data_IF_847492911545
#
_entry.id   IF_847492911545
#
_cell.length_a   1.000
_cell.length_b   1.000
_cell.length_c   1.000
_cell.angle_alpha   90.00
_cell.angle_beta   90.00
_cell.angle_gamma   90.00
#
_symmetry.space_group_name_H-M   'P 1'
#
loop_
_entity.id
_entity.type
_entity.pdbx_description
1 polymer ?
#
# COMPACT_ATOMS: atom_id res chain seq x y z
N UNK A 1 -4.57 -13.69 18.24
CA UNK A 1 -5.62 -14.17 17.05
C UNK A 1 -6.57 -15.06 18.09
N UNK A 2 -6.40 -15.84 18.74
CA UNK A 2 -7.15 -17.27 18.98
C UNK A 2 -7.77 -16.55 20.22
N UNK A 3 -7.55 -15.61 21.13
CA UNK A 3 -8.13 -15.31 22.70
C UNK A 3 -8.95 -14.16 21.84
N UNK A 4 -8.95 -13.81 20.74
CA UNK A 4 -10.05 -12.46 20.71
C UNK A 4 -10.91 -13.23 19.51
N UNK A 5 -10.41 -14.33 19.28
CA UNK A 5 -11.40 -15.52 18.15
C UNK A 5 -12.22 -15.26 19.36
N UNK A 6 -12.30 -16.42 20.64
CA UNK A 6 -12.66 -17.05 21.63
C UNK A 6 -13.27 -16.17 22.93
N UNK A 7 -13.00 -15.01 22.27
CA UNK A 7 -13.95 -13.79 23.19
C UNK A 7 -13.22 -12.93 23.52
N UNK A 8 -12.05 -12.87 24.28
CA UNK A 8 -10.80 -11.65 24.79
C UNK A 8 -10.97 -10.83 23.50
N UNK A 9 -12.16 -9.93 23.41
CA UNK A 9 -12.15 -8.90 22.69
C UNK A 9 -11.41 -7.57 23.07
N UNK A 10 -10.26 -7.73 24.20
CA UNK A 10 -9.83 -6.54 24.61
C UNK A 10 -8.50 -6.55 24.04
N UNK A 11 -8.19 -8.10 23.80
CA UNK A 11 -6.81 -8.26 23.02
C UNK A 11 -7.06 -7.55 21.67
N UNK A 12 -7.98 -7.08 20.79
CA UNK A 12 -7.81 -6.28 19.72
C UNK A 12 -7.09 -5.41 19.49
N UNK A 13 -7.29 -4.36 20.61
CA UNK A 13 -6.12 -3.44 20.61
C UNK A 13 -4.39 -3.80 20.76
N UNK A 14 -4.20 -4.60 21.36
CA UNK A 14 -2.34 -5.17 20.74
C UNK A 14 -2.56 -5.58 19.84
N UNK A 15 -3.47 -6.10 18.91
CA UNK A 15 -3.43 -6.58 17.54
C UNK A 15 -3.38 -5.36 16.55
N UNK A 16 -4.16 -4.18 17.01
CA UNK A 16 -3.79 -3.03 16.29
C UNK A 16 -3.18 -2.36 16.55
N UNK A 17 -2.61 -2.32 17.42
CA UNK A 17 -0.81 -1.67 17.96
C UNK A 17 -0.09 -2.49 16.66
N UNK A 18 -0.07 -3.61 17.31
CA UNK A 18 0.74 -4.32 16.42
C UNK A 18 1.19 -4.24 15.10
N UNK A 19 -0.08 -4.20 14.20
CA UNK A 19 -0.50 -4.22 12.87
C UNK A 19 -1.09 -3.08 12.14
N UNK A 20 -1.48 -2.09 12.47
CA UNK A 20 -1.75 -0.64 12.02
C UNK A 20 -0.82 -0.27 11.33
N UNK A 21 0.29 0.13 11.31
CA UNK A 21 1.24 0.55 10.48
C UNK A 21 1.91 0.01 9.05
N UNK A 22 1.97 -1.64 9.35
CA UNK A 22 2.24 -2.43 8.36
C UNK A 22 0.70 -2.47 7.53
N UNK A 23 -0.72 -1.92 7.45
CA UNK A 23 -1.78 -1.86 7.45
C UNK A 23 -1.77 -0.96 6.16
N UNK A 24 -1.48 0.25 7.19
CA UNK A 24 -1.39 1.57 6.68
C UNK A 24 -0.67 1.49 5.15
N UNK A 25 0.52 1.32 5.73
CA UNK A 25 1.57 0.91 4.56
C UNK A 25 1.60 0.37 2.93
N UNK A 26 0.94 -0.93 3.71
CA UNK A 26 0.20 -1.79 2.30
C UNK A 26 -0.84 -0.81 1.90
N UNK A 27 -1.90 -0.07 2.29
CA UNK A 27 -2.19 0.75 1.51
C UNK A 27 -2.51 2.34 1.09
N UNK A 28 -1.68 2.54 1.46
CA UNK A 28 -1.07 4.20 1.14
C UNK A 28 0.05 3.67 -0.11
N UNK A 29 0.74 2.23 -0.26
CA UNK A 29 1.34 1.88 -1.51
C UNK A 29 0.58 1.62 -2.73
N UNK A 30 -0.74 0.90 -2.45
CA UNK A 30 -1.73 0.51 -3.25
C UNK A 30 -2.32 1.69 -3.57
N UNK A 31 -3.11 2.54 -2.55
CA UNK A 31 -3.69 3.45 -3.12
C UNK A 31 -3.30 5.09 -3.49
N UNK A 32 -2.30 5.59 -3.10
CA UNK A 32 -1.83 6.75 -3.10
C UNK A 32 -2.30 7.69 -2.30
N UNK A 33 -3.33 7.20 -1.48
CA UNK A 33 -4.33 8.38 -0.75
C UNK A 33 -3.87 7.89 0.93
N UNK A 34 -3.47 8.97 1.98
CA UNK A 34 -3.47 9.04 3.04
C UNK A 34 -5.08 8.58 4.03
N UNK A 35 -5.91 9.28 3.98
CA UNK A 35 -7.05 9.91 4.21
C UNK A 35 -7.68 8.26 3.95
N UNK A 36 -7.86 7.71 2.85
CA UNK A 36 -8.20 6.57 2.62
C UNK A 36 -8.24 5.51 2.84
N UNK A 37 -6.26 5.24 3.12
CA UNK A 37 -5.71 4.38 3.75
C UNK A 37 -5.93 4.21 5.38
N UNK A 38 -6.10 5.23 5.92
CA UNK A 38 -6.70 5.48 7.19
C UNK A 38 -7.89 4.51 8.07
N UNK A 39 -9.04 5.22 6.63
CA UNK A 39 -10.39 4.61 6.60
C UNK A 39 -10.12 2.93 6.51
N UNK A 40 -9.41 2.65 5.52
CA UNK A 40 -9.42 1.01 5.33
C UNK A 40 -8.64 0.27 6.10
N UNK A 41 -7.51 0.82 7.01
CA UNK A 41 -7.02 0.38 8.01
C UNK A 41 -8.11 0.24 9.35
N UNK A 42 -8.76 1.15 9.35
CA UNK A 42 -10.32 1.11 10.47
C UNK A 42 -11.27 -0.18 9.84
N UNK A 43 -11.53 -0.34 8.54
CA UNK A 43 -12.56 -1.27 8.34
C UNK A 43 -12.37 -2.44 7.92
N UNK A 44 -10.47 -2.81 7.68
CA UNK A 44 -9.90 -4.09 8.12
C UNK A 44 -10.10 -4.43 9.57
N UNK A 45 -9.70 -3.70 10.34
CA UNK A 45 -9.76 -4.20 12.11
C UNK A 45 -11.47 -4.42 12.67
N UNK A 46 -12.52 -3.66 11.63
CA UNK A 46 -13.56 -3.72 11.81
C UNK A 46 -14.04 -5.35 11.83
N UNK A 47 -13.59 -5.67 10.28
CA UNK A 47 -13.42 -6.74 9.53
C UNK A 47 -13.59 -7.79 10.42
N UNK A 48 -11.74 -8.30 10.87
CA UNK A 48 -11.41 -8.54 11.65
C UNK A 48 -12.28 -9.35 12.61
N UNK A 49 -12.71 -8.30 13.37
CA UNK A 49 -14.04 -8.22 14.70
C UNK A 49 -15.03 -8.91 14.01
N UNK A 50 -15.62 -8.68 13.10
CA UNK A 50 -16.79 -9.48 12.46
C UNK A 50 -16.39 -10.53 12.33
N UNK A 51 -15.51 -10.95 11.28
CA UNK A 51 -15.09 -11.86 10.90
C UNK A 51 -14.40 -13.35 12.14
N UNK A 52 -14.10 -12.72 13.43
CA UNK A 52 -13.28 -13.30 14.02
C UNK A 52 -13.44 -14.99 14.50
N UNK A 53 -14.39 -15.04 14.27
CA UNK A 53 -14.99 -16.70 14.21
C UNK A 53 -14.34 -18.06 13.14
N UNK A 54 -13.93 -17.22 12.20
CA UNK A 54 -13.25 -17.81 10.77
C UNK A 54 -12.02 -17.85 10.59
N UNK A 55 -11.11 -17.34 11.89
CA UNK A 55 -10.00 -17.46 12.09
C UNK A 55 -9.61 -18.80 12.31
N UNK A 56 -8.85 -19.49 11.93
CA UNK A 56 -8.27 -20.94 12.15
C UNK A 56 -6.94 -21.22 12.18
N UNK A 57 -6.54 -22.29 13.52
CA UNK A 57 -5.11 -22.10 14.33
C UNK A 57 -4.00 -22.78 13.19
N UNK A 58 -4.43 -22.54 11.52
CA UNK A 58 -3.56 -23.86 10.78
C UNK A 58 -3.13 -22.97 9.52
N UNK A 59 -2.34 -21.62 10.06
CA UNK A 59 -1.96 -20.72 9.17
C UNK A 59 -1.21 -19.26 10.03
N UNK A 60 -0.54 -18.16 9.15
CA UNK A 60 -0.34 -16.98 9.87
C UNK A 60 -1.44 -16.09 9.66
N UNK A 61 -2.01 -16.09 10.68
CA UNK A 61 -2.61 -14.67 11.50
C UNK A 61 -2.37 -13.15 10.00
N UNK A 62 -1.04 -13.21 10.10
CA UNK A 62 -0.60 -12.31 8.98
C UNK A 62 -1.05 -12.25 7.41
N UNK A 63 -1.42 -13.47 6.89
CA UNK A 63 -1.71 -13.72 5.48
C UNK A 63 -3.19 -13.80 5.68
N UNK A 64 -4.16 -14.28 6.66
CA UNK A 64 -5.53 -13.91 7.26
C UNK A 64 -5.99 -12.59 6.99
N UNK A 65 -5.32 -11.54 8.08
CA UNK A 65 -5.17 -10.35 8.12
C UNK A 65 -5.28 -9.81 6.33
N UNK A 66 -4.42 -9.86 5.85
CA UNK A 66 -3.91 -9.50 4.42
C UNK A 66 -4.71 -9.76 3.57
N UNK A 67 -5.06 -11.29 3.40
CA UNK A 67 -6.47 -11.43 3.03
C UNK A 67 -7.72 -10.46 3.15
N UNK A 68 -8.28 -10.78 3.88
CA UNK A 68 -9.20 -9.25 4.57
C UNK A 68 -9.03 -7.92 3.88
N UNK A 69 -7.70 -7.22 4.10
CA UNK A 69 -7.13 -6.39 3.73
C UNK A 69 -7.24 -5.87 2.08
N UNK A 70 -6.86 -7.04 1.49
CA UNK A 70 -6.75 -6.58 -0.04
C UNK A 70 -8.44 -7.22 -0.75
N UNK A 71 -9.11 -7.82 0.57
CA UNK A 71 -10.93 -7.61 -0.21
C UNK A 71 -11.00 -6.59 0.22
N UNK A 72 -10.94 -5.93 1.18
CA UNK A 72 -11.16 -4.33 1.29
C UNK A 72 -10.65 -3.63 0.18
N UNK A 73 -9.44 -3.42 -0.29
CA UNK A 73 -8.90 -2.70 -0.91
C UNK A 73 -9.64 -2.92 -2.21
N UNK A 74 -10.45 -4.19 -2.77
CA UNK A 74 -10.81 -4.26 -4.00
C UNK A 74 -12.59 -4.04 -3.81
N UNK A 75 -13.40 -4.25 -2.48
CA UNK A 75 -14.18 -3.73 -2.41
C UNK A 75 -13.89 -1.85 -2.58
N UNK A 76 -12.94 -1.62 -2.00
CA UNK A 76 -13.11 -0.13 -2.28
C UNK A 76 -12.69 0.74 -3.21
N UNK A 77 -11.79 0.03 -4.76
CA UNK A 77 -12.00 -0.05 -5.57
C UNK A 77 -13.46 0.31 -6.48
N UNK A 78 -13.97 -0.98 -6.41
CA UNK A 78 -15.32 -0.69 -7.05
C UNK A 78 -15.97 0.12 -6.78
N UNK A 79 -16.49 0.83 -5.26
CA UNK A 79 -16.99 1.59 -4.66
C UNK A 79 -16.35 3.13 -5.84
N UNK A 80 -15.36 3.06 -5.73
CA UNK A 80 -14.56 4.49 -6.26
C UNK A 80 -14.81 4.72 -7.80
N UNK A 81 -14.65 3.47 -8.66
CA UNK A 81 -15.26 3.60 -9.90
C UNK A 81 -16.77 4.09 -10.52
N UNK A 82 -17.86 3.64 -9.76
CA UNK A 82 -19.14 3.76 -9.36
C UNK A 82 -19.24 5.37 -8.96
N UNK A 83 -18.85 5.90 -7.99
CA UNK A 83 -18.96 7.08 -7.71
C UNK A 83 -18.26 8.48 -8.29
N UNK A 84 -17.44 8.03 -8.98
CA UNK A 84 -17.06 8.89 -9.78
C UNK A 84 -17.15 8.61 -11.58
N UNK A 85 -17.79 9.13 -12.02
CA UNK A 85 -17.52 8.82 -13.52
C UNK A 85 -16.87 9.44 -14.76
N UNK A 86 -15.76 8.87 -14.88
CA UNK A 86 -15.34 8.78 -15.97
C UNK A 86 -14.20 10.29 -16.35
N UNK A 87 -14.03 10.89 -15.38
CA UNK A 87 -13.02 11.87 -15.79
C UNK A 87 -11.78 12.47 -15.13
N UNK A 88 -11.88 11.96 -13.75
CA UNK A 88 -10.33 11.65 -12.23
C UNK A 88 -10.51 9.87 -11.82
N UNK A 89 -9.87 9.66 -12.73
CA UNK A 89 -9.47 8.07 -12.00
C UNK A 89 -8.30 9.02 -11.23
N UNK A 90 -8.31 9.03 -10.22
CA UNK A 90 -7.82 9.17 -9.06
C UNK A 90 -6.21 9.13 -9.44
N UNK A 91 -5.65 10.50 -9.64
CA UNK A 91 -4.18 10.21 -10.61
C UNK A 91 -3.38 9.65 -9.19
N UNK A 92 -2.47 9.49 -8.85
CA UNK A 92 -1.86 8.85 -7.81
C UNK A 92 -1.27 10.11 -7.41
N UNK A 93 -2.05 10.86 -6.96
CA UNK A 93 -1.35 12.24 -5.96
C UNK A 93 -0.02 11.47 -5.43
N UNK A 94 0.87 11.86 -6.00
CA UNK A 94 2.27 11.67 -5.39
C UNK A 94 2.13 11.72 -3.81
N UNK A 95 2.29 11.46 -2.88
CA UNK A 95 2.54 11.52 -1.77
C UNK A 95 2.97 13.41 -0.86
N UNK A 96 2.65 14.28 -0.46
CA UNK A 96 2.57 15.44 -0.19
C UNK A 96 4.05 15.36 1.00
N UNK A 97 4.66 16.09 1.10
CA UNK A 97 6.35 15.99 1.85
C UNK A 97 6.05 15.19 3.66
N UNK A 98 4.49 15.46 3.64
CA UNK A 98 4.35 14.94 5.16
C UNK A 98 3.80 13.45 5.56
N UNK A 99 3.63 12.75 4.52
CA UNK A 99 3.64 11.56 5.14
C UNK A 99 4.78 10.70 5.58
N UNK A 100 4.50 10.37 6.70
CA UNK A 100 5.79 9.92 7.38
C UNK A 100 5.43 8.18 6.81
N UNK A 101 7.20 7.58 6.66
CA UNK A 101 6.76 6.44 6.44
C UNK A 101 6.98 5.43 7.11
N UNK A 102 6.30 4.31 6.67
CA UNK A 102 6.06 3.32 7.71
C UNK A 102 8.26 3.03 8.39
N UNK A 103 8.35 3.33 7.59
CA UNK A 103 9.96 3.36 7.94
C UNK A 103 10.78 4.87 7.64
N UNK A 104 10.58 5.49 9.22
CA UNK A 104 10.76 7.24 9.41
C UNK A 104 12.42 7.51 8.52
N UNK A 105 13.48 6.16 8.01
CA UNK A 105 14.53 6.43 7.70
C UNK A 105 14.55 6.86 5.51
N UNK A 106 13.66 6.10 5.12
CA UNK A 106 13.88 5.68 3.71
C UNK A 106 13.07 6.80 3.01
N UNK A 107 12.24 8.15 3.19
CA UNK A 107 11.34 8.93 2.32
C UNK A 107 12.12 10.47 2.49
N UNK A 108 13.11 10.59 2.98
CA UNK A 108 13.88 12.07 2.91
C UNK A 108 14.78 11.94 2.04
N UNK A 109 15.04 10.98 1.00
CA UNK A 109 15.91 11.28 0.04
C UNK A 109 15.22 11.12 -1.08
N UNK A 110 15.42 11.53 -2.29
CA UNK A 110 15.69 11.69 -3.63
C UNK A 110 15.00 10.10 -4.30
N UNK A 111 16.01 9.31 -3.96
CA UNK A 111 16.04 7.97 -4.44
C UNK A 111 14.28 7.75 -3.86
N UNK A 112 13.81 7.50 -2.31
CA UNK A 112 12.66 7.30 -2.02
C UNK A 112 11.68 7.57 -2.53
N UNK A 113 11.74 9.11 -3.23
CA UNK A 113 10.37 9.62 -3.85
C UNK A 113 10.73 8.81 -4.82
N UNK A 114 11.66 8.57 -5.83
CA UNK A 114 12.15 8.00 -7.39
C UNK A 114 11.50 6.85 -6.83
N UNK A 115 11.66 6.24 -6.20
CA UNK A 115 11.02 4.68 -5.67
C UNK A 115 9.63 4.25 -5.74
N UNK A 116 8.93 5.44 -5.19
CA UNK A 116 7.55 5.63 -4.80
C UNK A 116 6.85 5.97 -5.67
N UNK A 117 7.74 6.77 -6.87
CA UNK A 117 6.70 6.87 -8.24
C UNK A 117 7.12 5.65 -9.54
N UNK A 118 8.63 5.13 -9.42
CA UNK A 118 8.52 4.10 -9.93
C UNK A 118 7.51 2.62 -9.63
N UNK A 119 7.23 2.55 -7.71
CA UNK A 119 5.84 1.50 -7.89
C UNK A 119 4.77 1.76 -8.12
N UNK A 120 4.25 3.05 -8.17
CA UNK A 120 3.20 3.47 -8.54
C UNK A 120 3.16 3.56 -10.09
N UNK A 121 4.16 3.67 -11.05
CA UNK A 121 3.63 3.38 -12.43
C UNK A 121 3.74 1.81 -12.72
N UNK A 122 4.02 0.84 -11.85
CA UNK A 122 4.04 -0.59 -12.31
C UNK A 122 2.00 -1.09 -11.85
N UNK A 123 2.11 -1.96 -12.63
CA UNK A 123 0.57 -2.47 -13.06
C UNK A 123 -0.13 -2.89 -11.74
N UNK A 124 -1.37 -2.72 -11.61
CA UNK A 124 -1.82 -3.18 -9.96
C UNK A 124 -1.48 -3.97 -10.07
N UNK A 125 -1.48 -5.13 -10.24
CA UNK A 125 -1.16 -6.62 -9.69
C UNK A 125 0.18 -6.93 -9.36
N UNK A 126 1.17 -6.30 -10.31
CA UNK A 126 2.92 -5.99 -9.91
C UNK A 126 3.09 -5.04 -8.47
N UNK A 127 2.10 -4.36 -8.51
CA UNK A 127 2.61 -3.31 -7.29
C UNK A 127 2.39 -4.27 -5.99
N UNK A 128 1.10 -5.16 -6.31
CA UNK A 128 0.11 -5.27 -5.21
C UNK A 128 1.25 -7.15 -4.73
N UNK A 129 1.62 -7.65 -5.32
CA UNK A 129 3.03 -8.41 -4.88
C UNK A 129 3.91 -8.04 -4.89
N UNK A 130 4.65 -7.08 -5.14
CA UNK A 130 5.89 -6.36 -4.63
C UNK A 130 5.85 -5.92 -3.21
N UNK A 131 4.50 -5.22 -2.69
CA UNK A 131 4.19 -4.35 -1.63
C UNK A 131 3.87 -5.87 -0.67
N UNK A 132 3.27 -6.61 -0.62
CA UNK A 132 3.69 -8.41 0.33
C UNK A 132 4.87 -8.82 0.26
N UNK A 133 5.32 -9.26 -0.74
CA UNK A 133 6.59 -9.64 -0.72
C UNK A 133 7.50 -8.69 -0.28
N UNK A 134 8.00 -7.29 0.03
CA UNK A 134 9.20 -6.62 0.20
C UNK A 134 8.63 -5.49 1.04
N UNK A 135 8.07 -5.21 1.18
CA UNK A 135 7.31 -3.91 2.47
C UNK A 135 6.53 -4.91 3.39
N UNK A 136 6.11 -5.86 2.92
CA UNK A 136 4.93 -6.84 4.25
C UNK A 136 6.13 -7.79 4.81
N UNK A 137 7.21 -8.41 4.06
CA UNK A 137 7.85 -9.30 4.08
C UNK A 137 7.12 -10.65 4.50
N UNK A 138 6.25 -11.00 3.60
CA UNK A 138 5.18 -12.03 3.42
C UNK A 138 6.03 -13.52 2.92
N UNK A 139 6.35 -14.47 3.56
CA UNK A 139 6.53 -15.69 2.91
C UNK A 139 5.89 -15.86 1.63
N UNK A 140 6.13 -16.48 0.41
CA UNK A 140 5.92 -16.76 -0.68
C UNK A 140 4.31 -17.24 -0.51
N UNK A 141 4.49 -18.85 0.52
CA UNK A 141 3.51 -19.72 0.67
C UNK A 141 2.28 -18.15 1.29
N UNK A 142 2.33 -17.58 2.20
CA UNK A 142 1.47 -16.51 2.68
C UNK A 142 0.65 -15.75 1.86
N UNK A 143 1.77 -15.31 0.85
CA UNK A 143 1.21 -14.36 -0.35
C UNK A 143 0.46 -15.02 -1.49
N UNK A 144 0.80 -16.72 -1.57
CA UNK A 144 -0.04 -17.37 -2.50
C UNK A 144 -1.19 -17.82 -1.92
N UNK A 145 -1.65 -17.62 -0.18
CA UNK A 145 -3.17 -17.48 0.37
C UNK A 145 -3.95 -16.51 -0.24
N UNK A 146 -2.84 -14.91 0.35
CA UNK A 146 -3.47 -13.79 0.09
C UNK A 146 -4.45 -13.35 -1.06
N UNK A 147 -3.25 -13.76 -2.47
CA UNK A 147 -3.42 -13.79 -3.84
C UNK A 147 -4.19 -14.65 -4.76
N UNK A 148 -4.35 -16.13 -3.74
CA UNK A 148 -5.06 -17.04 -4.19
C UNK A 148 -4.68 -17.59 -5.71
N UNK A 149 -3.60 -17.80 -5.38
CA UNK A 149 -2.57 -18.63 -6.64
C UNK A 149 -1.64 -19.97 -6.02
N UNK A 150 -0.72 -20.19 -6.76
CA UNK A 150 0.27 -21.10 -6.49
C UNK A 150 1.32 -20.48 -6.13
N UNK A 151 2.28 -20.98 -5.00
CA UNK A 151 3.89 -20.51 -4.85
C UNK A 151 4.63 -20.14 -6.22
N UNK A 152 4.38 -21.48 -6.80
CA UNK A 152 5.27 -20.92 -8.29
C UNK A 152 5.07 -19.83 -8.85
N UNK A 153 3.42 -19.63 -9.05
CA UNK A 153 2.84 -17.88 -9.88
C UNK A 153 3.74 -16.89 -8.84
N UNK A 154 3.91 -16.96 -8.04
CA UNK A 154 4.18 -16.21 -6.72
C UNK A 154 5.61 -15.37 -7.35
N UNK A 155 6.59 -16.51 -7.38
CA UNK A 155 8.23 -16.55 -7.53
C UNK A 155 8.15 -15.90 -8.84
N UNK A 156 6.85 -16.37 -9.90
CA UNK A 156 7.02 -15.71 -11.60
C UNK A 156 6.66 -14.19 -11.17
N UNK A 157 5.68 -13.77 -10.74
CA UNK A 157 4.91 -12.38 -10.56
C UNK A 157 6.10 -11.49 -9.49
N UNK A 158 6.59 -12.02 -8.47
CA UNK A 158 7.91 -11.32 -7.99
C UNK A 158 9.25 -10.99 -8.76
N UNK A 159 9.46 -11.71 -9.74
CA UNK A 159 10.18 -11.97 -10.59
C UNK A 159 10.31 -11.19 -11.61
N UNK A 160 8.83 -10.89 -11.99
CA UNK A 160 8.80 -10.18 -13.28
C UNK A 160 8.61 -8.43 -12.58
N UNK A 161 7.53 -8.62 -11.22
CA UNK A 161 7.47 -7.06 -10.69
C UNK A 161 8.76 -6.15 -10.55
N UNK A 162 9.77 -7.29 -9.92
CA UNK A 162 10.85 -6.32 -9.67
C UNK A 162 11.49 -6.20 -10.99
N UNK A 163 11.40 -6.93 -12.19
CA UNK A 163 12.33 -6.22 -13.65
C UNK A 163 11.82 -5.59 -13.66
N UNK A 164 10.02 -5.31 -13.43
CA UNK A 164 9.62 -3.61 -14.09
C UNK A 164 9.63 -2.35 -12.91
N UNK A 165 9.44 -2.87 -12.27
CA UNK A 165 9.89 -2.11 -11.46
C UNK A 165 11.55 -1.07 -11.10
N UNK A 166 12.35 -1.89 -11.30
CA UNK A 166 13.53 -1.67 -11.65
C UNK A 166 14.01 -0.99 -13.17
N UNK A 167 13.32 -1.30 -14.06
CA UNK A 167 12.69 -0.31 -15.16
C UNK A 167 12.01 0.25 -15.37
N UNK A 168 11.49 1.33 -14.65
CA UNK A 168 10.41 2.01 -14.12
C UNK A 168 11.86 3.01 -13.64
N UNK A 169 12.64 2.66 -12.54
CA UNK A 169 13.28 3.12 -11.53
C UNK A 169 14.27 3.72 -12.61
N UNK A 170 14.99 3.24 -12.99
CA UNK A 170 16.22 3.97 -14.20
C UNK A 170 15.50 4.88 -15.10
N UNK A 171 14.72 4.58 -15.70
CA UNK A 171 13.88 5.51 -16.31
C UNK A 171 13.19 6.63 -16.08
N UNK A 172 13.13 6.79 -14.76
CA UNK A 172 12.84 7.78 -14.06
C UNK A 172 13.87 8.84 -13.33
N UNK A 173 14.60 8.05 -12.84
CA UNK A 173 16.32 8.50 -12.74
C UNK A 173 17.41 9.20 -13.96
N UNK A 174 16.90 8.93 -15.36
CA UNK A 174 17.48 10.09 -16.36
C UNK A 174 16.83 10.88 -16.97
N UNK A 175 15.35 11.02 -16.42
CA UNK A 175 14.70 12.17 -16.85
C UNK A 175 14.93 13.27 -15.52
N UNK A 176 15.56 14.28 -16.12
CA UNK A 176 16.44 15.69 -15.68
C UNK A 176 15.25 16.21 -14.53
N UNK A 177 15.09 16.38 -13.48
CA UNK A 177 14.18 16.85 -12.18
C UNK A 177 13.17 18.50 -13.17
N UNK A 178 12.00 17.90 -13.38
CA UNK A 178 11.03 19.65 -13.54
C UNK A 178 11.94 20.28 -13.07
N UNK A 179 12.32 21.43 -13.64
CA UNK A 179 12.77 22.92 -13.53
C UNK A 179 11.55 23.92 -12.83
N UNK A 180 11.70 23.37 -11.44
CA UNK A 180 11.10 24.35 -10.76
C UNK A 180 11.16 25.71 -11.05
N UNK A 181 9.89 26.20 -11.71
CA UNK A 181 9.99 27.50 -12.07
C UNK A 181 9.83 28.57 -10.76
N UNK A 182 11.08 29.34 -10.61
CA UNK A 182 11.07 30.40 -10.12
C UNK A 182 10.38 31.33 -10.24
N UNK A 183 8.96 31.77 -9.73
CA UNK A 183 8.15 32.73 -10.07
C UNK A 183 9.11 33.71 -9.47
N UNK A 184 9.71 34.31 -10.29
CA UNK A 184 10.37 35.79 -10.42
C UNK A 184 9.62 36.92 -9.78
N UNK A 185 9.19 36.93 -8.56
CA UNK A 185 8.54 38.38 -8.04
C UNK A 185 9.44 39.18 -8.44
N UNK A 186 9.24 39.76 -9.78
CA UNK A 186 10.10 41.23 -9.70
C UNK A 186 9.15 42.33 -9.40
N UNK A 187 9.60 42.86 -8.08
CA UNK A 187 9.02 44.52 -7.45
C UNK A 187 9.29 45.31 -8.55
N UNK A 188 8.21 45.83 -9.08
CA UNK A 188 8.51 46.84 -9.91
C UNK A 188 8.50 48.19 -8.61
N UNK A 189 9.41 49.11 -8.75
CA UNK A 189 9.76 50.10 -8.02
C UNK A 189 8.93 51.30 -8.41
N UNK A 190 7.17 51.21 -7.52
CA UNK A 190 6.69 52.76 -8.27
C UNK A 190 7.44 54.08 -7.69
N UNK A 191 7.45 55.27 -8.92
CA UNK A 191 8.00 56.78 -8.52
C UNK A 191 7.39 57.40 -7.58
#
# INVERSE_FOLDING_TARGET
MLAVRDGDVARLGELFTRHHGPLFGFFVRLTGHRASSEDLVQLVFFRIMRYRHTYRDHGSFTAWMFHIARRTLIDYRRHSIHEQPAADAPGIELLPDDAPPADESAVTNDDGRLLARALAALAPEEREVIVLARYQELPHADIAEVLNISVGAVKVRVHRAMKELRRAFLKLSDQPAPAFRRTSMAGEPQP
#
